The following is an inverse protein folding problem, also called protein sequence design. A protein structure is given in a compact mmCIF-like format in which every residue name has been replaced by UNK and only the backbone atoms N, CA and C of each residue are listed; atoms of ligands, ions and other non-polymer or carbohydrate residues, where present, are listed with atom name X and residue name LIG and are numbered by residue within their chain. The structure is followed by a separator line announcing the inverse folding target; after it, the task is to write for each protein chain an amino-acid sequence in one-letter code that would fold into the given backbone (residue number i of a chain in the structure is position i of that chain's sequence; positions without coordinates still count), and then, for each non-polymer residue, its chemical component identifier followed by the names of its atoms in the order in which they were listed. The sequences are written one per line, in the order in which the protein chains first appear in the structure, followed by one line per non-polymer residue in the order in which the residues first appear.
data_IF_165048542352
#
_entry.id   IF_165048542352
#
_cell.length_a   1.000
_cell.length_b   1.000
_cell.length_c   1.000
_cell.angle_alpha   90.00
_cell.angle_beta   90.00
_cell.angle_gamma   90.00
#
_symmetry.space_group_name_H-M   'P 1'
#
loop_
_entity.id
_entity.type
_entity.pdbx_description
1 polymer ?
#
# COMPACT_ATOMS: atom_id res chain seq x y z
N UNK A 1 -1.28 -23.42 1.23
CA UNK A 1 -0.05 -23.41 1.69
C UNK A 1 -0.43 -23.27 3.53
N UNK A 2 0.66 -23.92 3.86
CA UNK A 2 0.97 -24.39 5.28
C UNK A 2 1.66 -22.66 6.23
N UNK A 3 1.18 -22.09 7.33
CA UNK A 3 1.26 -21.11 7.85
C UNK A 3 2.70 -21.90 8.56
N UNK A 4 3.68 -21.09 8.70
CA UNK A 4 4.61 -21.55 9.18
C UNK A 4 3.97 -20.83 10.82
N UNK A 5 3.90 -21.38 12.16
CA UNK A 5 3.84 -20.58 13.39
C UNK A 5 4.81 -19.45 13.81
N UNK A 6 4.91 -18.58 13.59
CA UNK A 6 6.04 -17.45 13.69
C UNK A 6 6.21 -16.99 12.66
N UNK A 7 6.21 -17.21 11.20
CA UNK A 7 6.51 -15.97 10.16
C UNK A 7 5.87 -15.09 10.73
N UNK A 8 6.51 -13.70 10.07
CA UNK A 8 6.11 -12.37 10.30
C UNK A 8 5.18 -12.41 8.75
N UNK A 9 4.06 -12.19 9.10
CA UNK A 9 3.38 -12.10 7.43
C UNK A 9 3.80 -10.59 6.69
N UNK A 10 3.82 -10.79 5.29
CA UNK A 10 4.00 -8.78 5.13
C UNK A 10 2.55 -8.91 4.37
N UNK A 11 1.76 -7.91 4.48
CA UNK A 11 0.84 -7.48 4.16
C UNK A 11 0.98 -6.65 3.03
N UNK A 12 0.66 -6.51 1.66
CA UNK A 12 0.73 -5.46 0.97
C UNK A 12 -0.85 -4.47 0.65
N UNK A 13 -0.67 -3.63 1.23
CA UNK A 13 -1.98 -2.54 1.27
C UNK A 13 -2.58 -1.60 0.36
N UNK A 14 -3.03 -1.24 -0.37
CA UNK A 14 -3.20 -0.52 -1.66
C UNK A 14 -4.82 -0.02 -1.72
N UNK A 15 -5.13 1.25 -1.72
CA UNK A 15 -6.57 2.05 -1.69
C UNK A 15 -6.96 1.87 -3.22
N UNK A 16 -7.91 1.44 -3.53
CA UNK A 16 -8.69 1.48 -5.04
C UNK A 16 -9.49 2.39 -4.82
N UNK A 17 -9.87 2.93 -5.98
CA UNK A 17 -11.08 3.66 -6.87
C UNK A 17 -11.78 2.84 -7.58
N UNK A 18 -13.11 3.20 -6.90
CA UNK A 18 -14.52 2.14 -7.83
C UNK A 18 -13.90 1.66 -9.37
N UNK A 19 -13.69 2.17 -10.33
CA UNK A 19 -13.39 1.50 -11.64
C UNK A 19 -12.23 1.24 -12.03
N UNK A 20 -11.09 1.08 -10.98
CA UNK A 20 -9.56 0.78 -11.29
C UNK A 20 -9.66 -0.34 -11.22
N UNK A 21 -10.30 -1.69 -11.01
CA UNK A 21 -10.28 -3.06 -11.45
C UNK A 21 -10.24 -3.64 -12.66
N UNK A 22 -10.67 -3.03 -13.49
CA UNK A 22 -10.99 -2.75 -15.24
C UNK A 22 -9.19 -2.11 -15.95
N UNK A 23 -8.87 -1.40 -14.95
CA UNK A 23 -7.54 -0.51 -15.96
C UNK A 23 -6.15 -1.60 -16.06
N UNK A 24 -5.71 -1.32 -16.89
CA UNK A 24 -4.66 -1.83 -17.24
C UNK A 24 -3.67 -2.37 -16.10
N UNK A 25 -3.34 -0.77 -15.23
CA UNK A 25 -2.09 -0.81 -14.64
C UNK A 25 -2.36 -1.47 -13.39
N UNK A 26 -3.35 -1.33 -13.02
CA UNK A 26 -4.08 -2.20 -11.55
C UNK A 26 -3.61 -3.95 -11.92
N UNK A 27 -4.12 -4.35 -13.11
CA UNK A 27 -3.94 -5.42 -13.83
C UNK A 27 -2.46 -5.94 -13.62
N UNK A 28 -1.43 -5.01 -14.09
CA UNK A 28 -0.04 -4.74 -14.04
C UNK A 28 0.65 -5.07 -12.66
N UNK A 29 0.47 -4.05 -12.05
CA UNK A 29 0.64 -4.55 -10.35
C UNK A 29 0.11 -5.72 -9.62
N UNK A 30 -0.83 -6.30 -10.63
CA UNK A 30 -1.49 -7.70 -9.05
C UNK A 30 -0.22 -8.67 -10.07
N UNK A 31 -0.22 -8.65 -11.26
CA UNK A 31 0.82 -9.71 -11.93
C UNK A 31 1.98 -9.52 -11.65
N UNK A 32 2.78 -8.48 -11.23
CA UNK A 32 3.86 -7.91 -10.18
C UNK A 32 3.76 -8.75 -9.18
N UNK A 33 2.80 -8.06 -8.69
CA UNK A 33 2.95 -9.14 -7.15
C UNK A 33 2.89 -10.72 -7.07
N UNK A 34 1.82 -11.42 -7.82
CA UNK A 34 1.86 -12.66 -8.21
C UNK A 34 3.46 -12.93 -9.03
N UNK A 35 3.89 -12.23 -9.68
CA UNK A 35 5.35 -12.65 -10.53
C UNK A 35 6.33 -12.94 -9.28
N UNK A 36 6.28 -12.29 -8.21
CA UNK A 36 7.08 -12.47 -6.15
C UNK A 36 6.36 -13.16 -5.37
N UNK A 37 5.65 -13.26 -5.61
CA UNK A 37 5.23 -14.62 -4.61
C UNK A 37 4.40 -13.58 -3.46
N UNK A 38 3.84 -12.35 -3.89
CA UNK A 38 3.04 -12.12 -2.66
C UNK A 38 1.95 -12.75 -2.61
N UNK A 39 1.30 -12.91 -1.36
CA UNK A 39 -0.23 -13.66 -1.36
C UNK A 39 -1.32 -13.06 -0.65
N UNK A 40 -0.95 -11.75 0.26
CA UNK A 40 -1.40 -11.02 1.30
C UNK A 40 -1.84 -9.78 0.68
N UNK A 41 -2.82 -9.42 -0.42
CA UNK A 41 -3.27 -7.99 -0.85
C UNK A 41 -3.85 -7.70 -0.86
N UNK A 42 -4.58 -6.93 0.21
CA UNK A 42 -5.72 -5.78 1.09
C UNK A 42 -5.74 -4.51 -0.42
N UNK A 43 -6.55 -5.01 -0.39
CA UNK A 43 -7.48 -4.35 -2.13
C UNK A 43 -8.21 -3.40 -1.25
N UNK A 44 -8.36 -2.05 -0.65
CA UNK A 44 -9.51 -1.32 0.20
C UNK A 44 -10.40 -0.27 -1.43
N UNK A 45 -11.60 -0.71 -1.19
CA UNK A 45 -12.40 0.30 -1.66
C UNK A 45 -12.64 1.61 -1.38
N UNK A 46 -11.79 2.95 -2.15
CA UNK A 46 -12.30 4.33 -1.87
C UNK A 46 -13.21 4.54 -2.68
N UNK A 47 -14.47 5.14 -2.36
CA UNK A 47 -15.64 5.56 -3.14
C UNK A 47 -15.25 6.44 -4.19
N UNK A 48 -14.92 6.23 -5.45
CA UNK A 48 -15.39 7.26 -6.18
C UNK A 48 -15.28 8.47 -6.37
N UNK A 49 -14.68 9.24 -6.13
CA UNK A 49 -14.50 11.09 -5.85
C UNK A 49 -15.47 11.30 -6.68
N UNK A 50 -16.65 12.05 -6.28
CA UNK A 50 -17.74 13.17 -7.17
C UNK A 50 -16.76 13.81 -8.23
N UNK A 51 -16.76 14.13 -9.43
CA UNK A 51 -16.33 14.94 -10.25
C UNK A 51 -16.25 16.12 -9.80
N UNK A 52 -15.11 17.26 -9.32
CA UNK A 52 -14.47 18.36 -8.70
C UNK A 52 -15.09 18.03 -7.09
N UNK A 53 -14.69 17.07 -6.74
CA UNK A 53 -14.53 17.01 -5.22
C UNK A 53 -12.57 17.64 -5.10
N UNK A 54 -12.35 18.14 -3.82
CA UNK A 54 -11.09 18.48 -3.32
C UNK A 54 -10.07 17.55 -3.24
N UNK A 55 -8.90 17.51 -3.98
CA UNK A 55 -7.69 16.53 -3.97
C UNK A 55 -7.41 15.89 -2.58
N UNK A 56 -7.71 17.08 -1.13
CA UNK A 56 -7.36 17.04 -0.57
C UNK A 56 -8.33 15.75 0.74
N UNK A 57 -9.76 15.96 0.04
CA UNK A 57 -10.91 14.62 0.40
C UNK A 57 -10.45 13.59 0.20
N UNK A 58 -9.88 13.30 -1.14
CA UNK A 58 -9.74 11.82 -1.77
C UNK A 58 -8.75 11.58 -0.65
N UNK A 59 -7.36 12.13 -0.24
CA UNK A 59 -6.45 11.60 0.76
C UNK A 59 -6.86 11.24 1.83
N UNK A 60 -8.13 12.31 2.47
CA UNK A 60 -8.11 12.14 3.95
C UNK A 60 -9.11 10.52 3.45
N UNK A 61 -9.89 10.34 2.54
CA UNK A 61 -10.78 9.53 2.77
C UNK A 61 -9.78 8.29 2.66
N UNK A 62 -8.97 7.86 1.69
CA UNK A 62 -8.02 6.75 1.44
C UNK A 62 -6.73 7.13 2.74
N UNK A 63 -6.59 7.72 3.58
CA UNK A 63 -6.32 7.98 5.03
C UNK A 63 -7.03 6.88 6.05
N UNK A 64 -8.31 7.59 5.90
CA UNK A 64 -9.25 6.87 6.97
C UNK A 64 -9.48 5.15 6.73
N UNK A 65 -9.71 5.21 5.04
CA UNK A 65 -9.70 3.60 4.92
C UNK A 65 -8.78 2.57 5.08
N UNK A 66 -7.26 3.16 5.00
CA UNK A 66 -6.40 2.65 5.75
C UNK A 66 -6.19 2.36 6.42
N UNK A 67 -6.33 3.36 7.64
CA UNK A 67 -6.20 3.10 9.02
C UNK A 67 -7.34 2.21 9.49
N UNK A 68 -8.38 2.56 8.94
CA UNK A 68 -9.31 1.63 9.46
C UNK A 68 -9.23 -0.42 9.10
N UNK A 69 -8.41 -0.08 8.04
CA UNK A 69 -8.07 -1.61 7.37
C UNK A 69 -7.08 -2.02 8.54
N UNK A 70 -6.20 -0.99 9.05
CA UNK A 70 -4.87 -1.35 9.89
C UNK A 70 -5.69 -2.18 11.20
N UNK A 71 -6.39 -1.54 11.88
CA UNK A 71 -7.22 -2.18 13.14
C UNK A 71 -7.52 -3.67 13.13
N UNK A 72 -7.95 -3.73 12.11
CA UNK A 72 -8.42 -5.24 11.42
C UNK A 72 -7.65 -6.34 11.62
N UNK A 73 -6.19 -5.96 10.99
CA UNK A 73 -4.81 -6.69 10.66
C UNK A 73 -4.18 -7.10 12.22
N UNK A 74 -3.44 -8.61 11.87
CA UNK A 74 -2.72 -8.77 12.74
C UNK A 74 -1.93 -8.47 13.64
N UNK A 75 -1.65 -7.92 15.22
CA UNK A 75 -1.04 -7.11 15.74
C UNK A 75 1.10 -7.66 15.16
N UNK A 76 0.97 -8.59 14.30
CA UNK A 76 2.29 -9.19 14.01
C UNK A 76 2.89 -9.43 12.73
N UNK A 77 1.83 -8.28 12.23
CA UNK A 77 2.27 -7.77 10.79
C UNK A 77 3.01 -6.80 10.36
N UNK A 78 3.55 -7.02 9.01
CA UNK A 78 4.69 -5.71 8.49
C UNK A 78 3.66 -5.65 7.26
N UNK A 79 3.27 -4.33 7.08
CA UNK A 79 2.38 -3.33 6.29
C UNK A 79 3.04 -2.49 5.13
N UNK A 80 3.11 -2.80 4.03
CA UNK A 80 3.28 -1.92 2.81
C UNK A 80 2.05 -1.50 2.22
N UNK A 81 2.62 -0.23 2.80
CA UNK A 81 1.05 0.60 2.20
C UNK A 81 1.96 0.88 0.31
N UNK A 82 1.06 1.37 -0.49
CA UNK A 82 1.25 1.44 -2.19
C UNK A 82 0.36 1.69 -2.76
N UNK A 83 0.56 2.78 -3.80
CA UNK A 83 -0.27 2.66 -4.98
C UNK A 83 0.03 1.55 -5.61
N UNK A 84 -1.34 1.52 -6.83
CA UNK A 84 -1.54 0.46 -8.06
C UNK A 84 -1.65 1.26 -9.03
N UNK A 85 -1.19 1.92 -9.41
CA UNK A 85 -1.95 2.60 -10.92
C UNK A 85 -0.58 3.21 -11.42
N UNK A 86 0.63 3.34 -10.61
CA UNK A 86 2.00 3.26 -11.43
C UNK A 86 2.86 2.79 -10.80
N UNK A 87 2.61 1.70 -9.65
CA UNK A 87 3.46 0.95 -8.70
C UNK A 87 3.81 -0.27 -9.51
N UNK A 88 5.24 -1.06 -9.79
CA UNK A 88 5.32 -2.27 -10.07
C UNK A 88 6.67 -2.61 -8.90
N UNK A 89 6.43 -4.11 -8.88
CA UNK A 89 7.51 -5.20 -7.91
C UNK A 89 8.43 -5.32 -8.46
N UNK A 90 9.57 -5.54 -8.14
CA UNK A 90 11.08 -5.83 -8.69
C UNK A 90 11.43 -7.07 -7.45
N UNK A 91 11.09 -7.13 -6.94
CA UNK A 91 11.59 -7.87 -5.76
C UNK A 91 10.53 -8.94 -4.78
N UNK A 92 10.65 -9.73 -3.99
CA UNK A 92 10.05 -10.71 -3.52
C UNK A 92 9.90 -10.31 -2.21
N UNK A 93 9.02 -11.17 -0.84
CA UNK A 93 8.38 -10.83 0.47
C UNK A 93 9.57 -10.76 1.03
N UNK A 94 10.89 -11.69 1.13
CA UNK A 94 11.89 -12.31 2.18
C UNK A 94 12.98 -11.10 1.77
N UNK A 95 12.90 -10.58 0.72
CA UNK A 95 13.90 -9.30 0.01
C UNK A 95 13.97 -8.18 0.88
N UNK A 96 11.99 -7.75 0.74
CA UNK A 96 11.60 -6.61 1.66
C UNK A 96 11.56 -6.62 2.85
N UNK A 97 11.48 -7.80 3.07
CA UNK A 97 11.44 -8.20 4.60
C UNK A 97 12.78 -7.64 5.28
N UNK A 98 13.66 -8.69 4.81
CA UNK A 98 15.30 -8.63 5.28
C UNK A 98 15.83 -7.14 5.52
N UNK A 99 15.56 -6.45 4.32
CA UNK A 99 15.74 -4.85 4.58
C UNK A 99 15.16 -4.45 5.29
N UNK A 100 13.98 -4.45 5.88
CA UNK A 100 13.14 -3.55 6.67
C UNK A 100 13.71 -3.91 7.67
N UNK A 101 13.85 -5.02 8.13
CA UNK A 101 13.82 -5.92 9.52
C UNK A 101 15.46 -4.83 9.93
N UNK A 102 16.25 -5.22 8.92
CA UNK A 102 17.79 -4.73 8.57
C UNK A 102 17.90 -3.48 9.42
N UNK A 103 16.73 -1.95 8.94
CA UNK A 103 16.85 -1.06 9.27
C UNK A 103 16.37 -0.43 11.05
N UNK A 104 15.98 -1.65 11.44
CA UNK A 104 15.61 -1.03 12.76
C UNK A 104 14.87 -0.32 13.22
N UNK A 105 13.78 -0.23 12.16
CA UNK A 105 12.85 1.05 12.40
C UNK A 105 11.39 0.01 12.96
N UNK A 106 10.79 1.21 13.12
CA UNK A 106 8.80 0.67 12.86
C UNK A 106 8.10 1.05 11.78
N UNK A 107 8.62 2.07 10.83
CA UNK A 107 7.93 2.41 10.22
C UNK A 107 9.48 3.37 8.83
N UNK A 108 9.44 3.23 7.67
CA UNK A 108 9.89 3.74 6.72
C UNK A 108 8.86 4.07 5.61
N UNK A 109 9.14 5.14 5.15
CA UNK A 109 8.52 5.90 4.57
C UNK A 109 9.55 6.16 2.54
N UNK A 110 8.43 6.17 1.89
CA UNK A 110 9.29 6.60 0.89
C UNK A 110 9.72 8.02 0.53
N UNK A 111 10.98 8.24 -0.32
CA UNK A 111 12.00 9.41 -0.06
C UNK A 111 11.26 9.60 -1.13
N UNK A 112 11.04 11.53 -1.37
CA UNK A 112 10.69 11.75 -3.01
C UNK A 112 11.99 13.40 -2.65
N UNK A 113 12.18 13.64 -3.79
CA UNK A 113 13.20 15.10 -3.69
C UNK A 113 12.15 16.45 -3.83
N UNK A 114 10.85 16.44 -4.18
CA UNK A 114 10.23 17.25 -3.74
C UNK A 114 9.14 17.07 -2.67
N UNK A 115 9.30 18.11 -2.54
CA UNK A 115 8.06 18.54 -0.70
C UNK A 115 7.31 19.58 -1.13
N UNK A 116 5.90 18.19 -1.05
CA UNK A 116 4.32 18.12 -2.36
C UNK A 116 3.58 18.31 -1.52
N UNK A 117 3.33 18.72 -0.29
CA UNK A 117 2.48 19.07 0.83
C UNK A 117 2.50 20.27 1.58
N UNK A 118 1.12 20.82 1.71
CA UNK A 118 1.05 21.84 2.47
C UNK A 118 1.74 22.51 3.33
N UNK A 119 2.36 21.28 4.43
CA UNK A 119 2.99 21.54 5.19
C UNK A 119 4.86 22.03 5.12
N UNK A 120 4.95 21.65 3.48
CA UNK A 120 6.07 22.38 2.72
C UNK A 120 5.92 23.13 2.41
N UNK A 121 5.08 23.72 1.76
CA UNK A 121 4.37 24.83 0.99
C UNK A 121 4.30 26.02 1.92
N UNK A 122 4.33 26.05 3.00
CA UNK A 122 4.16 27.12 4.06
C UNK A 122 2.68 27.55 3.90
N UNK A 123 1.90 26.89 3.57
CA UNK A 123 0.38 27.63 3.70
C UNK A 123 -0.25 27.22 4.74
#
# INVERSE_FOLDING_TARGET
ASTVPGSTELVVMTAISGPLAHQPMYVNFLLSLQRWGFHCVLALPVDSLKPKEPEARFWLRRTLAMMRALQMLPQRAIIVTTDSTDVLWTAGPDLLLSRFMTMGRTACFAAEMLCDTPWCRNE
#
